data_IF_964189360914
#
_entry.id   IF_964189360914
#
_cell.length_a   1.000
_cell.length_b   1.000
_cell.length_c   1.000
_cell.angle_alpha   90.00
_cell.angle_beta   90.00
_cell.angle_gamma   90.00
#
_symmetry.space_group_name_H-M   'P 1'
#
loop_
_entity.id
_entity.type
_entity.pdbx_description
1 polymer ?
#
# COMPACT_ATOMS: atom_id res chain seq x y z
N UNK A 1 16.69 -44.21 -0.17
CA UNK A 1 15.71 -43.62 0.34
C UNK A 1 16.11 -42.69 0.95
N UNK A 2 14.99 -41.59 0.86
CA UNK A 2 15.42 -40.42 1.09
C UNK A 2 14.47 -40.26 2.80
N UNK A 3 15.63 -40.27 4.08
CA UNK A 3 15.33 -39.82 5.20
C UNK A 3 14.02 -38.81 5.14
N UNK A 4 13.13 -39.09 5.65
CA UNK A 4 11.79 -38.34 6.18
C UNK A 4 12.44 -37.52 7.35
N UNK A 5 12.89 -36.29 6.89
CA UNK A 5 12.84 -35.68 8.85
C UNK A 5 11.25 -35.01 9.35
N UNK A 6 11.16 -35.53 10.79
CA UNK A 6 9.87 -34.82 11.10
C UNK A 6 10.49 -34.11 12.53
N UNK A 7 10.10 -32.41 12.25
CA UNK A 7 9.99 -31.83 13.41
C UNK A 7 9.04 -31.59 14.02
N UNK A 8 8.81 -31.19 15.44
CA UNK A 8 7.90 -31.29 16.02
C UNK A 8 7.98 -30.01 17.39
N UNK A 9 6.63 -28.91 17.14
CA UNK A 9 6.75 -27.70 18.02
C UNK A 9 5.53 -28.42 19.00
N UNK A 10 6.04 -28.19 19.98
CA UNK A 10 4.72 -29.01 21.13
C UNK A 10 4.67 -27.42 21.89
N UNK A 11 3.19 -27.17 22.22
CA UNK A 11 2.93 -25.79 22.86
C UNK A 11 1.66 -25.90 23.45
N UNK A 12 1.96 -25.58 25.02
CA UNK A 12 0.82 -25.84 25.97
C UNK A 12 -0.76 -24.93 25.45
N UNK A 13 -1.67 -25.05 25.98
CA UNK A 13 -2.58 -24.81 25.18
C UNK A 13 -2.96 -23.25 25.75
N UNK A 14 -3.03 -23.07 27.21
CA UNK A 14 -2.87 -21.80 27.37
C UNK A 14 -1.49 -20.63 27.23
N UNK A 15 -0.34 -21.34 26.43
CA UNK A 15 0.61 -20.21 25.73
C UNK A 15 -0.01 -19.90 24.47
N UNK A 16 -0.85 -21.23 23.66
CA UNK A 16 -1.17 -21.17 22.67
C UNK A 16 -2.15 -19.81 22.38
N UNK A 17 -3.50 -20.14 22.79
CA UNK A 17 -4.43 -19.21 23.11
C UNK A 17 -3.61 -17.43 23.39
N UNK A 18 -2.95 -17.78 24.03
CA UNK A 18 -2.43 -16.24 24.53
C UNK A 18 -1.42 -15.28 22.86
N UNK A 19 -0.71 -16.56 22.22
CA UNK A 19 -0.32 -15.76 21.39
C UNK A 19 -1.03 -15.98 20.05
N UNK A 20 -2.34 -16.50 19.59
CA UNK A 20 -3.31 -16.49 19.51
C UNK A 20 -3.96 -14.85 19.43
N UNK A 21 -4.07 -14.38 20.97
CA UNK A 21 -5.05 -13.12 21.02
C UNK A 21 -3.86 -12.16 20.83
N UNK A 22 -2.59 -12.33 21.76
CA UNK A 22 -2.38 -10.75 21.59
C UNK A 22 -0.74 -11.33 21.15
N UNK A 23 -0.18 -11.89 20.51
CA UNK A 23 1.61 -12.43 20.08
C UNK A 23 1.90 -12.65 21.14
N UNK A 24 1.73 -13.08 22.22
CA UNK A 24 2.66 -13.20 23.09
C UNK A 24 3.90 -13.40 22.93
N UNK A 25 4.04 -14.32 21.98
CA UNK A 25 5.48 -14.92 21.58
C UNK A 25 6.11 -14.39 20.31
N UNK A 26 5.29 -13.23 20.14
CA UNK A 26 6.05 -12.52 18.95
C UNK A 26 5.10 -13.02 17.48
N UNK A 27 4.22 -13.77 17.84
CA UNK A 27 3.73 -14.37 16.26
C UNK A 27 4.32 -16.09 16.00
N UNK A 28 5.23 -16.54 16.73
CA UNK A 28 6.07 -17.14 16.20
C UNK A 28 5.31 -19.09 15.73
N UNK A 29 4.17 -19.16 17.08
CA UNK A 29 3.18 -20.36 16.63
C UNK A 29 1.93 -20.06 15.89
N UNK A 30 0.98 -18.72 15.94
CA UNK A 30 0.73 -18.08 15.20
C UNK A 30 0.42 -18.38 13.86
N UNK A 31 1.97 -17.88 13.02
CA UNK A 31 2.22 -18.96 11.62
C UNK A 31 1.82 -19.73 11.40
N UNK A 32 2.06 -21.10 12.16
CA UNK A 32 1.91 -21.85 11.31
C UNK A 32 0.25 -21.93 11.41
N UNK A 33 -0.43 -21.82 12.01
CA UNK A 33 -2.43 -21.48 11.62
C UNK A 33 -2.19 -20.79 10.76
N UNK A 34 -1.92 -19.59 10.23
CA UNK A 34 -2.05 -18.56 9.31
C UNK A 34 -1.82 -18.79 7.81
N UNK A 35 -0.81 -19.83 7.88
CA UNK A 35 -0.18 -20.38 6.84
C UNK A 35 -1.31 -21.45 6.13
N UNK A 36 -0.37 -22.20 5.42
CA UNK A 36 -1.32 -23.38 4.80
C UNK A 36 -1.44 -24.65 6.41
N UNK A 37 -2.11 -25.45 6.65
CA UNK A 37 -1.80 -26.16 7.86
C UNK A 37 -2.81 -27.39 7.15
N UNK A 38 -3.07 -28.34 7.66
CA UNK A 38 -4.05 -29.42 8.22
C UNK A 38 -3.80 -30.11 9.28
N UNK A 39 -5.46 -29.94 10.04
CA UNK A 39 -5.94 -30.23 10.81
C UNK A 39 -6.07 -32.06 11.16
N UNK A 40 -5.36 -32.48 11.99
CA UNK A 40 -5.26 -33.98 12.54
C UNK A 40 -5.79 -34.14 13.51
N UNK A 41 -6.35 -33.42 14.56
CA UNK A 41 -6.95 -33.58 15.45
C UNK A 41 -8.09 -32.43 16.10
N UNK A 42 -9.37 -32.81 16.52
CA UNK A 42 -9.48 -31.33 16.87
C UNK A 42 -9.64 -30.65 15.71
N UNK A 43 -10.07 -30.64 14.71
CA UNK A 43 -10.23 -29.48 13.59
C UNK A 43 -11.25 -28.19 14.25
N UNK A 44 -12.42 -28.58 14.49
CA UNK A 44 -13.44 -27.64 15.24
C UNK A 44 -12.53 -26.51 16.61
N UNK A 45 -12.06 -26.89 16.58
CA UNK A 45 -10.88 -26.23 18.21
C UNK A 45 -9.98 -24.82 17.41
N UNK A 46 -8.89 -26.03 16.34
CA UNK A 46 -8.17 -25.28 15.52
C UNK A 46 -8.41 -24.26 14.42
N UNK A 47 -9.81 -24.21 13.70
CA UNK A 47 -10.27 -23.29 12.61
C UNK A 47 -10.77 -22.27 13.73
N UNK A 48 -11.14 -22.17 14.96
CA UNK A 48 -11.72 -21.26 15.66
C UNK A 48 -10.75 -20.43 15.92
N UNK A 49 -9.31 -20.92 16.31
CA UNK A 49 -8.46 -20.36 16.75
C UNK A 49 -7.43 -19.37 15.32
N UNK A 50 -7.74 -20.03 14.35
CA UNK A 50 -7.22 -19.77 13.17
C UNK A 50 -8.27 -18.68 12.59
N UNK A 51 -9.09 -18.45 13.08
CA UNK A 51 -10.17 -17.50 12.17
C UNK A 51 -9.93 -16.40 13.43
N UNK A 52 -9.95 -16.58 14.40
CA UNK A 52 -9.64 -15.42 15.79
C UNK A 52 -8.02 -14.45 15.16
N UNK A 53 -7.06 -15.65 15.25
CA UNK A 53 -5.72 -14.95 14.64
C UNK A 53 -5.89 -14.54 13.20
N UNK A 54 -6.64 -14.73 12.74
CA UNK A 54 -6.68 -14.19 11.05
C UNK A 54 -7.30 -12.97 11.22
N UNK A 55 -8.83 -12.59 11.93
CA UNK A 55 -9.26 -11.33 12.12
C UNK A 55 -8.57 -10.58 12.97
N UNK A 56 -7.68 -11.13 13.89
CA UNK A 56 -6.43 -9.99 14.38
C UNK A 56 -5.87 -9.74 13.50
N UNK A 57 -4.98 -9.99 13.12
CA UNK A 57 -4.46 -9.63 11.56
C UNK A 57 -4.63 -8.83 10.44
N UNK A 58 -5.79 -9.48 10.11
CA UNK A 58 -7.16 -8.73 9.39
C UNK A 58 -6.88 -7.08 9.78
N UNK A 59 -7.13 -6.91 11.24
CA UNK A 59 -7.85 -5.63 11.69
C UNK A 59 -6.50 -4.76 12.26
N UNK A 60 -5.38 -5.59 11.99
CA UNK A 60 -3.96 -4.77 12.08
C UNK A 60 -3.26 -4.46 11.05
N UNK A 61 -3.35 -4.94 9.80
CA UNK A 61 -3.09 -5.07 8.49
C UNK A 61 -4.20 -3.58 7.99
N UNK A 62 -5.72 -3.71 8.20
CA UNK A 62 -6.41 -2.60 8.14
C UNK A 62 -6.05 -1.29 8.94
N UNK A 63 -5.56 -1.49 9.95
CA UNK A 63 -5.07 -0.24 11.25
C UNK A 63 -3.76 0.50 10.36
N UNK A 64 -2.98 -0.68 10.04
CA UNK A 64 -1.56 -0.31 9.35
C UNK A 64 -2.19 0.97 7.87
N UNK A 65 -2.45 0.30 7.28
CA UNK A 65 -3.21 0.99 6.10
C UNK A 65 -3.54 2.18 6.01
N UNK A 66 -4.73 2.37 7.07
CA UNK A 66 -5.32 3.42 7.47
C UNK A 66 -3.79 4.66 8.37
N UNK A 67 -2.80 4.25 8.96
CA UNK A 67 -1.83 4.98 9.48
C UNK A 67 -1.25 5.44 8.42
N UNK A 68 -0.56 4.50 7.33
CA UNK A 68 0.46 4.62 6.49
C UNK A 68 0.17 5.41 4.95
N UNK A 69 -1.56 5.17 5.34
CA UNK A 69 -2.27 6.00 3.84
C UNK A 69 -3.82 6.95 4.70
N UNK A 70 -3.49 8.04 5.47
CA UNK A 70 -4.93 8.47 5.99
C UNK A 70 -5.87 9.16 5.15
N UNK A 71 -5.16 9.71 4.21
CA UNK A 71 -6.17 10.04 3.27
C UNK A 71 -6.46 9.45 1.65
N UNK A 72 -5.63 8.35 1.64
CA UNK A 72 -5.84 7.22 0.45
C UNK A 72 -6.89 6.13 0.85
N UNK A 73 -6.51 5.89 2.50
CA UNK A 73 -7.47 4.47 2.93
C UNK A 73 -9.02 4.86 2.50
N UNK A 74 -9.72 6.17 2.48
CA UNK A 74 -10.61 6.27 2.06
C UNK A 74 -11.39 5.45 0.72
N UNK A 75 -10.50 5.81 -0.13
CA UNK A 75 -10.26 5.42 -1.91
C UNK A 75 -10.23 4.10 -1.88
N UNK A 76 -9.35 3.53 -1.22
CA UNK A 76 -8.70 2.32 -1.58
C UNK A 76 -9.68 1.15 -1.48
N UNK A 77 -9.29 0.53 -2.52
CA UNK A 77 -10.41 -1.08 -2.98
C UNK A 77 -9.11 -2.44 -2.87
N UNK A 78 -9.49 -3.21 -1.58
CA UNK A 78 -8.07 -4.12 -1.18
C UNK A 78 -8.82 -5.36 -1.20
N UNK A 79 -7.68 -6.36 -2.36
CA UNK A 79 -8.09 -7.39 -2.67
C UNK A 79 -8.40 -7.98 -1.92
N UNK A 80 -8.98 -9.45 -0.91
CA UNK A 80 -8.48 -10.39 -0.04
C UNK A 80 -7.38 -10.74 0.10
N UNK A 81 -6.59 -11.31 -1.23
CA UNK A 81 -5.35 -11.50 -1.34
C UNK A 81 -4.01 -10.85 -0.65
N UNK A 82 -4.24 -9.27 -0.69
CA UNK A 82 -3.53 -8.94 0.23
C UNK A 82 -3.16 -9.08 1.69
N UNK A 83 -3.81 -9.52 2.25
CA UNK A 83 -3.89 -9.97 4.04
C UNK A 83 -3.21 -11.32 3.94
N UNK A 84 -2.87 -12.01 2.88
CA UNK A 84 -1.91 -12.78 2.70
C UNK A 84 -0.65 -12.21 2.50
N UNK A 85 -0.43 -11.82 1.47
CA UNK A 85 0.33 -11.32 1.29
C UNK A 85 1.21 -10.88 1.83
N UNK A 86 1.04 -9.39 2.82
CA UNK A 86 1.42 -8.64 3.69
C UNK A 86 1.75 -9.16 4.97
N UNK A 87 1.10 -10.11 5.13
CA UNK A 87 1.30 -11.01 6.62
C UNK A 87 2.56 -11.87 6.30
N UNK A 88 2.71 -12.55 5.00
CA UNK A 88 3.77 -13.15 4.83
C UNK A 88 5.09 -12.04 4.24
N UNK A 89 5.08 -11.39 3.57
CA UNK A 89 5.91 -10.07 3.67
C UNK A 89 6.64 -9.82 5.22
N UNK A 90 5.64 -9.71 5.94
CA UNK A 90 6.10 -9.06 7.32
C UNK A 90 6.86 -10.43 8.17
N UNK A 91 6.45 -11.46 7.94
CA UNK A 91 6.63 -12.59 8.68
C UNK A 91 8.18 -12.28 8.20
N UNK A 92 8.45 -12.54 6.49
CA UNK A 92 9.35 -13.02 6.09
C UNK A 92 10.49 -11.86 6.34
N UNK A 93 10.01 -10.59 6.56
CA UNK A 93 11.01 -9.74 6.99
C UNK A 93 11.51 -9.91 8.84
N UNK A 94 10.76 -10.33 9.14
CA UNK A 94 10.91 -10.82 10.73
C UNK A 94 11.73 -11.67 10.88
N UNK A 95 11.43 -13.02 10.35
CA UNK A 95 12.56 -14.02 10.13
C UNK A 95 12.86 -14.65 8.74
N UNK A 96 13.76 -13.68 8.22
CA UNK A 96 14.40 -13.88 6.96
C UNK A 96 14.30 -15.53 6.43
N UNK A 97 15.11 -16.12 7.08
CA UNK A 97 15.09 -17.87 6.73
C UNK A 97 13.93 -18.46 6.18
N UNK A 98 12.69 -17.76 6.73
CA UNK A 98 10.89 -18.46 6.69
C UNK A 98 11.01 -18.33 4.95
N UNK A 99 11.64 -17.11 4.51
CA UNK A 99 11.19 -16.59 2.92
C UNK A 99 11.04 -17.64 2.11
N UNK A 100 12.40 -18.64 1.83
CA UNK A 100 12.14 -20.19 0.73
C UNK A 100 11.39 -20.59 1.36
N UNK A 101 10.82 -21.17 2.75
CA UNK A 101 9.73 -21.55 2.92
C UNK A 101 8.38 -21.19 2.31
N UNK A 102 8.17 -19.55 1.68
CA UNK A 102 7.26 -18.98 1.61
C UNK A 102 7.10 -19.56 -0.14
N UNK A 103 8.16 -19.03 -0.20
CA UNK A 103 8.53 -19.51 -2.04
C UNK A 103 8.27 -20.62 -2.33
N UNK A 104 8.58 -21.92 -1.55
CA UNK A 104 8.48 -22.98 -1.81
C UNK A 104 6.83 -24.03 -1.65
N UNK A 105 6.28 -22.75 -0.78
CA UNK A 105 4.91 -22.86 -0.97
C UNK A 105 4.48 -22.41 -2.09
N UNK A 106 4.70 -21.43 -2.64
CA UNK A 106 3.96 -20.64 -4.28
C UNK A 106 4.64 -21.41 -5.05
N UNK A 107 4.90 -22.47 -4.87
CA UNK A 107 5.38 -23.35 -6.42
C UNK A 107 4.39 -23.49 -6.99
N UNK A 108 4.55 -23.47 -8.59
CA UNK A 108 3.49 -23.47 -9.98
C UNK A 108 2.25 -24.75 -9.54
N UNK A 109 2.93 -25.90 -8.69
CA UNK A 109 1.68 -27.15 -8.19
C UNK A 109 0.92 -26.54 -7.01
N UNK A 110 1.49 -26.44 -6.20
CA UNK A 110 1.21 -25.84 -4.82
C UNK A 110 0.16 -24.22 -4.50
N UNK A 111 0.35 -23.45 -5.40
CA UNK A 111 0.13 -21.76 -4.99
C UNK A 111 -1.72 -21.83 -4.90
N UNK A 112 -2.23 -22.70 -6.22
CA UNK A 112 -3.40 -21.98 -6.01
C UNK A 112 -3.85 -23.31 -4.77
N UNK A 113 -3.98 -23.99 -4.43
CA UNK A 113 -4.22 -24.98 -3.30
C UNK A 113 -3.99 -24.42 -1.81
N UNK A 114 -2.82 -23.68 -1.71
CA UNK A 114 -2.44 -23.20 -0.31
C UNK A 114 -2.48 -21.80 -0.05
N UNK A 115 -2.93 -21.35 -1.23
CA UNK A 115 -4.22 -19.76 -1.21
C UNK A 115 -5.79 -20.30 -1.11
N UNK A 116 -5.81 -21.06 -1.74
CA UNK A 116 -7.39 -21.70 -1.28
C UNK A 116 -8.00 -22.08 0.41
N UNK A 117 -6.66 -22.66 0.71
CA UNK A 117 -6.69 -23.15 1.76
C UNK A 117 -6.72 -22.10 3.18
N UNK A 118 -5.24 -20.84 2.63
CA UNK A 118 -5.23 -19.76 3.73
C UNK A 118 -6.56 -18.82 3.77
N UNK A 119 -7.20 -18.76 2.27
CA UNK A 119 -8.02 -17.73 1.96
C UNK A 119 -9.44 -17.72 3.06
N UNK A 120 -10.08 -19.31 2.83
CA UNK A 120 -11.09 -19.86 3.87
C UNK A 120 -11.20 -19.14 4.96
N UNK A 121 -9.87 -19.06 5.80
CA UNK A 121 -10.12 -18.53 7.40
C UNK A 121 -9.90 -16.55 6.89
N UNK A 122 -9.44 -16.38 6.09
CA UNK A 122 -9.64 -14.77 5.94
C UNK A 122 -10.70 -14.46 4.94
N UNK A 123 -11.61 -15.54 4.74
CA UNK A 123 -12.75 -15.03 4.01
C UNK A 123 -13.95 -14.94 5.03
N UNK A 124 -13.83 -15.79 6.47
CA UNK A 124 -14.48 -16.03 7.69
C UNK A 124 -14.11 -14.35 8.04
N UNK A 125 -12.94 -14.22 9.09
CA UNK A 125 -12.61 -13.15 9.07
C UNK A 125 -12.84 -11.86 8.67
N UNK A 126 -12.91 -11.46 7.30
CA UNK A 126 -13.26 -10.34 6.95
C UNK A 126 -15.06 -9.94 6.76
N UNK A 127 -15.49 -11.60 6.97
CA UNK A 127 -16.94 -11.05 7.16
C UNK A 127 -17.44 -11.10 8.79
N UNK A 128 -16.60 -11.56 9.70
CA UNK A 128 -16.46 -10.90 10.85
C UNK A 128 -16.37 -9.57 11.52
N UNK A 129 -15.60 -9.46 10.45
CA UNK A 129 -15.30 -7.47 10.80
C UNK A 129 -15.90 -7.22 9.93
N UNK A 130 -16.77 -7.23 8.63
CA UNK A 130 -17.60 -6.55 8.00
C UNK A 130 -18.93 -6.50 8.91
N UNK A 131 -19.76 -7.51 9.38
CA UNK A 131 -20.82 -7.62 10.63
C UNK A 131 -20.15 -6.61 11.48
N UNK A 132 -19.21 -7.14 12.06
CA UNK A 132 -18.76 -5.64 12.84
C UNK A 132 -18.61 -4.26 12.99
N UNK A 133 -18.62 -3.79 11.34
CA UNK A 133 -18.82 -2.91 10.95
C UNK A 133 -17.63 -1.76 10.79
N UNK A 134 -16.39 -2.73 10.46
CA UNK A 134 -15.41 -2.40 10.48
C UNK A 134 -14.66 -1.77 8.57
N UNK A 135 -15.65 -2.83 7.97
CA UNK A 135 -15.04 -3.35 6.80
C UNK A 135 -16.56 -2.71 6.04
N UNK A 136 -16.44 -2.61 4.19
CA UNK A 136 -17.89 -3.19 3.58
C UNK A 136 -16.95 -4.01 2.53
N UNK A 137 -17.67 -4.72 1.76
CA UNK A 137 -17.60 -5.66 0.70
C UNK A 137 -18.35 -4.84 -0.58
N UNK A 138 -17.83 -4.83 -1.54
CA UNK A 138 -17.52 -3.59 -2.91
C UNK A 138 -17.52 -4.58 -4.18
N UNK A 139 -17.80 -5.79 -4.66
CA UNK A 139 -17.83 -6.81 -5.85
C UNK A 139 -17.02 -7.47 -5.30
N UNK A 140 -15.30 -7.92 -5.68
CA UNK A 140 -14.56 -8.57 -5.34
C UNK A 140 -13.48 -8.12 -4.54
N UNK A 141 -14.04 -6.73 -3.63
CA UNK A 141 -12.63 -5.73 -2.73
C UNK A 141 -13.62 -5.61 -1.53
N UNK A 142 -12.59 -5.37 -0.60
CA UNK A 142 -12.87 -5.03 0.57
C UNK A 142 -12.76 -3.92 0.83
N UNK A 143 -13.15 -2.51 1.15
CA UNK A 143 -13.13 -0.71 1.71
C UNK A 143 -13.40 -1.05 3.01
N UNK A 144 -12.47 -0.26 3.66
CA UNK A 144 -12.70 0.44 4.97
C UNK A 144 -13.82 1.03 5.33
N UNK A 145 -14.27 0.68 5.86
CA UNK A 145 -15.90 1.96 6.41
C UNK A 145 -14.93 3.39 7.24
N UNK A 146 -15.73 4.29 6.81
CA UNK A 146 -14.98 5.82 7.19
C UNK A 146 -15.04 5.86 9.20
N UNK A 147 -16.33 5.29 9.81
CA UNK A 147 -16.37 5.35 10.66
C UNK A 147 -14.89 4.61 11.43
N UNK A 148 -14.28 3.73 11.16
CA UNK A 148 -13.13 2.56 11.46
C UNK A 148 -12.09 3.74 10.97
N UNK A 149 -12.11 4.44 10.00
CA UNK A 149 -11.17 5.29 9.70
C UNK A 149 -10.42 6.39 10.69
N UNK A 150 -11.82 7.34 11.10
CA UNK A 150 -12.04 7.51 11.64
C UNK A 150 -11.29 7.80 13.46
N UNK A 151 -12.22 6.22 13.59
CA UNK A 151 -11.56 5.61 14.66
C UNK A 151 -9.89 5.52 15.45
N UNK A 152 -9.39 5.22 13.96
CA UNK A 152 -7.88 4.60 13.94
C UNK A 152 -7.37 6.18 13.87
N UNK A 153 -7.90 7.12 13.12
CA UNK A 153 -6.95 7.82 13.26
C UNK A 153 -6.76 8.92 14.41
N UNK A 154 -8.05 9.45 15.17
CA UNK A 154 -7.81 9.72 16.31
C UNK A 154 -7.05 9.14 17.16
N UNK A 155 -7.05 7.33 17.17
CA UNK A 155 -5.64 7.21 18.22
C UNK A 155 -4.29 7.22 17.94
N UNK A 156 -4.31 7.89 16.54
CA UNK A 156 -2.64 8.14 16.27
C UNK A 156 -1.33 8.20 17.29
N UNK A 157 -1.66 8.91 18.30
CA UNK A 157 -0.34 8.84 19.30
C UNK A 157 -0.26 7.22 20.13
N UNK A 158 -1.61 6.37 20.18
CA UNK A 158 -1.23 5.29 21.00
C UNK A 158 -0.19 4.27 19.60
N UNK A 159 -0.41 4.47 18.17
CA UNK A 159 -0.50 3.03 17.24
C UNK A 159 0.83 3.35 16.69
N UNK A 160 1.91 4.11 16.97
CA UNK A 160 3.08 4.72 16.82
C UNK A 160 3.82 2.84 17.12
N UNK A 161 3.21 2.67 18.33
CA UNK A 161 3.43 1.31 19.09
C UNK A 161 3.42 0.08 18.45
N UNK A 162 2.58 -0.20 17.85
CA UNK A 162 2.21 -1.27 16.57
C UNK A 162 3.27 -2.03 15.58
N UNK A 163 4.11 -0.98 14.90
CA UNK A 163 5.08 -1.38 14.67
C UNK A 163 5.95 -1.49 15.24
N UNK A 164 6.38 -0.58 16.53
CA UNK A 164 7.30 -0.50 17.61
C UNK A 164 7.10 -1.84 17.97
N UNK A 165 6.16 -2.70 18.11
CA UNK A 165 6.09 -3.87 19.00
C UNK A 165 6.80 -5.35 18.72
N UNK A 166 7.10 -5.13 17.57
CA UNK A 166 7.86 -6.35 16.74
C UNK A 166 9.61 -5.60 16.59
N UNK A 167 9.83 -5.18 18.38
CA UNK A 167 11.01 -5.13 18.65
C UNK A 167 11.84 -6.48 18.09
N UNK A 168 13.10 -5.77 17.76
CA UNK A 168 14.01 -7.10 17.71
C UNK A 168 14.75 -7.41 18.76
N UNK A 169 14.39 -7.03 19.94
CA UNK A 169 14.84 -7.49 21.32
C UNK A 169 14.07 -8.17 21.94
N UNK A 170 12.45 -8.14 21.37
CA UNK A 170 11.55 -9.61 21.59
C UNK A 170 12.26 -10.94 21.50
N UNK A 171 12.41 -10.81 19.64
CA UNK A 171 12.89 -11.80 19.13
C UNK A 171 14.02 -12.06 20.07
N UNK A 172 15.25 -10.98 20.10
CA UNK A 172 16.72 -12.06 20.83
C UNK A 172 16.64 -12.44 21.78
N UNK A 173 15.28 -11.99 22.65
CA UNK A 173 14.88 -13.11 24.10
C UNK A 173 14.35 -14.24 23.80
N UNK A 174 13.88 -14.61 23.07
CA UNK A 174 13.16 -15.88 22.43
C UNK A 174 14.23 -16.44 21.76
N UNK A 175 15.01 -16.27 20.69
CA UNK A 175 16.29 -16.85 20.62
C UNK A 175 17.08 -16.71 21.56
N UNK A 176 17.47 -16.25 22.85
CA UNK A 176 18.35 -16.67 23.30
C UNK A 176 17.52 -17.56 24.82
N UNK A 177 16.02 -17.63 25.20
CA UNK A 177 15.85 -18.74 25.80
C UNK A 177 15.06 -19.87 25.33
N UNK A 178 15.35 -19.77 23.85
CA UNK A 178 14.70 -21.31 22.83
C UNK A 178 15.27 -21.51 22.22
N UNK A 179 16.74 -21.92 22.24
CA UNK A 179 17.92 -21.40 20.85
C UNK A 179 17.23 -23.28 19.53
N UNK A 180 16.92 -24.23 20.28
CA UNK A 180 16.17 -25.65 20.01
C UNK A 180 14.53 -25.35 19.10
N UNK A 181 13.92 -24.56 19.75
CA UNK A 181 12.43 -23.84 19.09
C UNK A 181 12.53 -23.18 17.95
N UNK A 182 13.27 -23.64 16.81
CA UNK A 182 13.03 -23.01 15.55
C UNK A 182 11.60 -23.82 14.98
N UNK A 183 10.93 -22.49 14.53
CA UNK A 183 9.86 -23.10 13.54
C UNK A 183 10.60 -24.37 12.86
N UNK A 184 9.95 -25.15 12.43
CA UNK A 184 9.61 -26.25 11.91
C UNK A 184 10.38 -25.76 10.33
N UNK A 185 9.78 -24.63 9.96
CA UNK A 185 10.15 -23.88 8.22
C UNK A 185 11.04 -23.31 8.33
N UNK A 186 12.16 -23.43 9.67
CA UNK A 186 13.49 -22.80 9.69
C UNK A 186 14.20 -24.02 9.48
N UNK A 187 13.73 -25.06 9.97
CA UNK A 187 15.06 -26.14 10.28
C UNK A 187 15.12 -27.47 8.88
N UNK A 188 14.15 -27.02 8.37
CA UNK A 188 14.43 -27.61 6.47
C UNK A 188 15.38 -27.27 5.89
N UNK A 189 15.64 -25.63 6.48
CA UNK A 189 16.71 -24.98 5.92
C UNK A 189 18.32 -24.84 6.11
N UNK A 190 18.49 -25.06 7.48
CA UNK A 190 19.68 -25.17 7.81
C UNK A 190 20.63 -26.08 7.29
N UNK A 191 20.30 -26.70 6.69
CA UNK A 191 20.77 -28.17 5.92
C UNK A 191 21.12 -27.51 4.38
N UNK A 192 20.55 -26.23 3.74
CA UNK A 192 20.94 -25.57 2.30
C UNK A 192 21.65 -24.76 2.91
N UNK A 193 22.06 -24.16 3.86
CA UNK A 193 23.01 -22.78 4.35
C UNK A 193 23.56 -22.85 4.86
N UNK A 194 24.69 -22.96 4.33
CA UNK A 194 25.93 -22.39 4.34
C UNK A 194 26.48 -20.90 4.57
N UNK A 195 25.75 -20.36 5.01
CA UNK A 195 25.02 -18.38 5.12
C UNK A 195 26.68 -18.31 4.74
N UNK A 196 27.11 -17.48 3.80
CA UNK A 196 28.25 -16.67 3.39
C UNK A 196 28.26 -15.43 4.33
N UNK A 197 29.45 -14.66 4.34
CA UNK A 197 29.89 -13.95 5.14
C UNK A 197 28.73 -12.22 5.40
N UNK A 198 28.30 -12.46 3.60
CA UNK A 198 27.55 -11.17 3.47
C UNK A 198 25.94 -11.55 3.70
N UNK A 199 25.67 -11.32 5.53
CA UNK A 199 23.98 -11.40 5.67
C UNK A 199 22.86 -10.92 5.11
N UNK A 200 23.41 -9.66 3.96
CA UNK A 200 22.28 -8.72 3.75
C UNK A 200 21.76 -9.12 2.33
N UNK A 201 22.84 -9.34 1.59
CA UNK A 201 22.39 -10.13 -0.12
C UNK A 201 21.82 -11.44 0.20
N UNK A 202 21.84 -12.56 0.71
CA UNK A 202 21.78 -14.03 1.36
C UNK A 202 19.73 -13.46 1.86
N UNK A 203 19.80 -12.37 2.17
CA UNK A 203 18.28 -11.95 2.61
C UNK A 203 17.82 -11.43 1.33
N UNK A 204 18.10 -10.42 1.08
CA UNK A 204 17.60 -9.70 0.16
C UNK A 204 16.79 -10.35 -1.28
N UNK A 205 17.82 -10.80 -2.02
CA UNK A 205 17.67 -11.68 -2.96
C UNK A 205 16.27 -12.72 -2.92
N UNK A 206 16.04 -13.78 -1.66
CA UNK A 206 14.45 -14.15 -1.79
C UNK A 206 13.23 -13.22 -1.44
N UNK A 207 13.53 -12.59 -0.86
CA UNK A 207 12.94 -11.24 -0.04
C UNK A 207 12.36 -10.67 -1.64
N UNK A 208 12.94 -10.37 -2.28
CA UNK A 208 12.68 -9.87 -3.46
C UNK A 208 11.53 -10.57 -4.89
N UNK A 209 11.88 -11.77 -4.22
CA UNK A 209 11.28 -12.75 -5.03
C UNK A 209 9.46 -13.10 -4.63
N UNK A 210 9.57 -12.67 -3.37
CA UNK A 210 8.27 -12.49 -2.71
C UNK A 210 7.03 -11.51 -3.58
N UNK A 211 5.98 -12.38 -3.71
CA UNK A 211 4.88 -11.15 -3.85
C UNK A 211 4.47 -10.07 -3.65
N UNK A 212 4.31 -8.94 -4.16
CA UNK A 212 4.81 -7.72 -3.89
C UNK A 212 2.73 -7.36 -3.40
N UNK A 213 2.72 -7.46 -2.01
CA UNK A 213 1.84 -7.27 -1.30
C UNK A 213 0.54 -5.95 -2.05
N UNK A 214 1.74 -4.90 -2.16
CA UNK A 214 0.64 -3.36 -2.87
C UNK A 214 -0.01 -4.13 -4.77
N UNK A 215 0.06 -4.84 -4.81
CA UNK A 215 -0.31 -5.19 -6.17
C UNK A 215 -1.68 -5.38 -6.24
N UNK A 216 -2.48 -5.81 -4.49
CA UNK A 216 -3.50 -6.09 -3.95
C UNK A 216 -4.29 -4.80 -3.31
N UNK A 217 -3.85 -3.57 -3.97
CA UNK A 217 -4.11 -2.87 -3.30
C UNK A 217 -4.64 -1.57 -4.14
N UNK A 218 -5.68 -1.23 -4.50
CA UNK A 218 -6.11 -0.57 -5.87
C UNK A 218 -6.78 1.14 -5.27
N UNK A 219 -6.60 1.74 -6.34
CA UNK A 219 -7.24 3.21 -6.60
C UNK A 219 -8.03 3.26 -7.91
N UNK A 220 -9.02 4.02 -7.72
CA UNK A 220 -9.61 4.35 -9.22
C UNK A 220 -9.94 5.46 -9.81
N UNK A 221 -9.23 5.19 -11.11
CA UNK A 221 -9.41 6.22 -12.24
C UNK A 221 -10.24 5.61 -13.56
N UNK A 222 -10.84 7.20 -14.43
CA UNK A 222 -11.27 6.70 -15.16
C UNK A 222 -11.08 5.33 -15.78
N UNK A 223 -9.74 5.72 -16.58
CA UNK A 223 -9.08 4.21 -17.03
C UNK A 223 -9.22 2.69 -15.98
N UNK A 224 -9.72 3.14 -15.02
CA UNK A 224 -10.30 1.43 -14.17
C UNK A 224 -9.07 1.25 -12.87
N UNK A 225 -9.17 0.57 -12.08
CA UNK A 225 -8.47 0.34 -11.03
C UNK A 225 -6.78 0.19 -11.03
N UNK A 226 -6.38 1.04 -10.50
CA UNK A 226 -4.29 1.41 -10.74
C UNK A 226 -4.24 0.55 -9.27
N UNK A 227 -3.37 -0.37 -9.23
CA UNK A 227 -2.45 -1.11 -8.06
C UNK A 227 -1.22 -0.31 -7.74
N UNK A 228 -1.59 0.02 -6.39
CA UNK A 228 -0.68 0.82 -5.52
C UNK A 228 1.22 0.56 -5.88
N UNK A 229 1.24 -0.68 -6.47
CA UNK A 229 2.72 -1.18 -7.37
C UNK A 229 2.52 -0.85 -8.10
N UNK A 230 1.60 -0.13 -9.12
CA UNK A 230 1.79 0.24 -10.48
C UNK A 230 3.15 1.29 -10.88
N UNK A 231 4.06 1.14 -11.93
CA UNK A 231 5.15 1.45 -12.26
C UNK A 231 5.45 2.21 -13.58
N UNK A 232 4.18 2.61 -14.31
CA UNK A 232 3.56 3.01 -15.65
C UNK A 232 4.54 4.45 -15.75
N UNK A 233 5.36 4.20 -16.58
CA UNK A 233 5.68 5.58 -17.08
C UNK A 233 5.12 6.41 -18.24
N UNK A 234 5.44 7.99 -18.77
CA UNK A 234 4.41 8.89 -19.57
C UNK A 234 4.41 8.05 -20.43
N UNK A 235 5.31 7.45 -21.30
CA UNK A 235 5.30 6.54 -22.24
C UNK A 235 4.21 5.78 -22.19
N UNK A 236 4.02 4.38 -21.22
CA UNK A 236 3.80 3.39 -20.98
C UNK A 236 1.74 4.35 -20.64
N UNK A 237 1.99 5.18 -20.25
CA UNK A 237 0.53 5.84 -19.93
C UNK A 237 -0.29 6.38 -20.91
N UNK A 238 0.51 7.10 -22.41
CA UNK A 238 0.13 6.85 -23.40
C UNK A 238 -0.03 6.31 -23.98
N UNK A 239 0.76 4.93 -24.16
CA UNK A 239 0.11 3.59 -24.69
C UNK A 239 -1.75 2.85 -23.93
N UNK A 240 -1.43 3.25 -22.44
CA UNK A 240 -2.83 3.25 -21.79
C UNK A 240 -3.72 3.55 -22.84
N UNK A 241 -3.10 5.31 -22.81
CA UNK A 241 -4.45 5.90 -23.07
C UNK A 241 -5.38 5.93 -24.67
N UNK A 242 -4.40 5.34 -25.38
CA UNK A 242 -4.31 4.83 -26.78
C UNK A 242 -4.39 3.55 -27.19
N UNK A 243 -5.24 2.58 -27.33
CA UNK A 243 -4.70 0.98 -27.10
C UNK A 243 -4.80 0.55 -28.70
N UNK A 244 -5.09 1.43 -29.69
CA UNK A 244 -5.35 1.10 -30.98
C UNK A 244 -3.70 1.61 -31.87
N UNK A 245 -2.94 1.77 -31.37
CA UNK A 245 -1.59 1.74 -31.87
C UNK A 245 -0.76 3.28 -33.07
N UNK A 246 -1.83 4.23 -31.86
CA UNK A 246 -1.59 5.37 -32.65
C UNK A 246 -1.03 6.53 -32.29
N UNK A 247 -0.30 6.38 -31.58
CA UNK A 247 0.27 7.13 -30.90
C UNK A 247 1.73 7.93 -31.41
N UNK A 248 1.39 7.94 -32.51
CA UNK A 248 2.86 8.85 -33.22
C UNK A 248 3.69 9.91 -33.23
N UNK A 249 2.92 10.47 -32.49
CA UNK A 249 3.82 11.84 -31.74
C UNK A 249 3.50 12.40 -30.19
N UNK A 250 4.59 12.37 -29.39
CA UNK A 250 4.37 12.71 -28.12
C UNK A 250 5.12 13.92 -27.66
N UNK A 251 4.97 15.00 -27.25
CA UNK A 251 5.93 16.14 -26.86
C UNK A 251 5.46 16.27 -25.31
N UNK A 252 6.21 16.21 -24.53
CA UNK A 252 6.44 16.82 -23.04
C UNK A 252 6.79 17.96 -22.49
N UNK A 253 6.15 18.95 -22.30
CA UNK A 253 7.07 20.28 -22.13
C UNK A 253 6.58 20.59 -20.77
N UNK A 254 7.55 20.82 -20.14
CA UNK A 254 7.55 21.34 -18.87
C UNK A 254 6.59 22.94 -18.23
N UNK A 255 5.39 22.82 -17.91
CA UNK A 255 5.05 23.86 -17.36
C UNK A 255 5.15 24.92 -15.89
N UNK A 256 5.35 23.54 -15.21
CA UNK A 256 6.04 24.46 -13.82
C UNK A 256 7.11 25.50 -13.46
N UNK A 257 7.31 25.60 -12.42
CA UNK A 257 8.66 26.60 -11.94
C UNK A 257 9.78 25.50 -11.22
N UNK A 258 10.69 26.03 -10.58
CA UNK A 258 11.79 25.64 -10.42
C UNK A 258 11.75 24.68 -9.80
N UNK A 259 10.71 24.70 -8.43
CA UNK A 259 9.92 23.60 -7.39
C UNK A 259 9.06 22.74 -7.26
N UNK A 260 8.70 22.55 -8.72
CA UNK A 260 7.53 21.78 -9.07
C UNK A 260 7.34 21.17 -10.37
N UNK A 261 7.65 19.83 -10.36
CA UNK A 261 8.08 19.58 -11.18
C UNK A 261 6.67 18.59 -12.06
N UNK A 262 6.12 19.96 -12.84
CA UNK A 262 4.90 19.83 -13.48
C UNK A 262 5.07 20.14 -15.05
N UNK A 263 4.30 18.66 -15.65
CA UNK A 263 4.37 18.77 -17.29
C UNK A 263 3.67 18.86 -18.18
N UNK A 264 3.29 19.60 -19.16
CA UNK A 264 2.12 19.32 -20.15
C UNK A 264 2.87 18.23 -21.35
N UNK A 265 1.72 17.02 -20.76
CA UNK A 265 1.70 15.94 -21.89
C UNK A 265 0.34 16.08 -23.45
N UNK A 266 1.10 16.48 -24.72
CA UNK A 266 0.59 16.07 -25.60
C UNK A 266 0.68 15.07 -26.48
N UNK A 267 -0.45 14.40 -26.55
CA UNK A 267 0.03 13.34 -27.61
C UNK A 267 -1.56 12.88 -28.54
N UNK A 268 -1.27 12.76 -29.67
CA UNK A 268 -1.72 12.07 -30.57
C UNK A 268 -2.98 10.85 -30.06
N UNK A 269 -4.40 11.41 -29.44
CA UNK A 269 -5.46 10.24 -29.90
C UNK A 269 -6.27 9.68 -31.23
N UNK A 270 -7.29 9.12 -30.94
CA UNK A 270 -8.12 8.25 -32.61
C UNK A 270 -8.61 9.53 -33.18
N UNK A 271 -8.91 10.76 -32.90
CA UNK A 271 -9.79 12.02 -33.29
C UNK A 271 -8.95 13.19 -33.30
N UNK A 272 -8.35 13.34 -32.53
CA UNK A 272 -7.87 14.70 -31.75
C UNK A 272 -6.41 15.14 -30.94
N UNK A 273 -5.89 15.58 -30.82
CA UNK A 273 -4.87 15.95 -29.86
C UNK A 273 -5.23 15.56 -28.38
N UNK A 274 -4.39 15.27 -27.84
CA UNK A 274 -5.37 15.19 -26.01
C UNK A 274 -3.85 15.85 -25.30
N UNK A 275 -4.60 16.29 -24.45
CA UNK A 275 -3.49 17.23 -23.42
C UNK A 275 -3.97 16.51 -21.68
N UNK A 276 -2.87 16.48 -21.28
CA UNK A 276 -2.36 15.83 -20.03
C UNK A 276 -1.78 16.82 -18.48
N UNK A 277 -2.06 17.05 -17.58
CA UNK A 277 -0.56 17.64 -16.84
C UNK A 277 -0.02 16.70 -16.01
N UNK A 278 0.78 16.32 -16.38
CA UNK A 278 1.39 15.11 -15.50
C UNK A 278 2.60 15.73 -14.14
N UNK A 279 1.89 15.61 -13.08
CA UNK A 279 2.78 16.04 -12.10
C UNK A 279 3.57 14.73 -11.21
N UNK A 280 4.87 15.03 -11.37
CA UNK A 280 5.56 14.59 -10.72
C UNK A 280 6.24 15.18 -9.11
N UNK A 281 6.13 14.00 -7.72
CA UNK A 281 6.23 14.47 -6.51
C UNK A 281 7.55 13.94 -6.24
N UNK A 282 8.79 14.20 -6.45
CA UNK A 282 9.93 14.22 -5.90
C UNK A 282 9.96 14.48 -4.44
N UNK A 283 10.69 12.90 -3.66
CA UNK A 283 11.32 13.62 -2.20
C UNK A 283 12.25 14.82 -2.40
N UNK A 284 11.84 15.34 -0.81
CA UNK A 284 12.76 16.42 -0.34
C UNK A 284 13.24 16.67 0.19
N UNK A 285 14.16 15.21 0.33
CA UNK A 285 15.09 15.15 1.84
C UNK A 285 15.97 15.92 1.97
N UNK A 286 16.22 16.69 0.80
CA UNK A 286 17.48 17.62 0.74
C UNK A 286 17.49 19.38 0.61
N UNK A 287 15.65 19.58 0.77
CA UNK A 287 15.86 21.17 0.70
C UNK A 287 15.37 21.94 2.26
N UNK A 288 15.43 23.29 1.92
CA UNK A 288 15.24 24.15 3.25
C UNK A 288 13.87 24.09 4.05
N UNK A 289 13.30 22.76 3.52
CA UNK A 289 11.90 22.69 3.82
C UNK A 289 11.64 22.06 5.20
N UNK A 290 13.42 21.00 5.64
CA UNK A 290 13.47 19.87 6.44
C UNK A 290 13.94 20.65 7.53
N UNK A 291 13.95 22.03 8.02
CA UNK A 291 14.11 22.65 9.03
C UNK A 291 12.98 23.36 9.40
N UNK A 292 11.68 23.38 8.38
CA UNK A 292 10.17 23.73 8.35
C UNK A 292 9.36 22.64 9.33
N UNK A 293 10.14 21.67 8.68
CA UNK A 293 9.04 20.18 9.15
C UNK A 293 9.36 19.63 10.28
N UNK A 294 10.66 20.15 10.43
CA UNK A 294 10.98 20.11 12.19
C UNK A 294 10.68 20.93 12.92
N UNK A 295 10.76 22.23 12.81
CA UNK A 295 10.05 23.30 13.17
C UNK A 295 8.41 23.34 13.97
N UNK A 296 8.13 22.19 13.01
CA UNK A 296 5.73 22.23 12.99
C UNK A 296 6.32 20.73 13.43
N UNK A 297 6.89 20.05 13.72
CA UNK A 297 6.54 18.80 14.57
C UNK A 297 5.57 18.76 15.75
N UNK A 298 4.61 18.55 15.87
CA UNK A 298 3.63 18.72 16.88
C UNK A 298 3.12 19.59 16.67
N UNK A 299 2.58 20.69 15.68
CA UNK A 299 1.27 21.20 15.14
C UNK A 299 0.92 20.77 14.09
N UNK A 300 1.84 20.82 12.76
CA UNK A 300 0.81 20.72 11.35
C UNK A 300 2.28 19.44 11.06
N UNK A 301 1.56 18.32 10.28
CA UNK A 301 2.87 17.60 9.56
C UNK A 301 2.51 17.91 8.08
N UNK A 302 4.02 18.72 8.09
CA UNK A 302 4.44 19.43 6.20
C UNK A 302 4.92 17.84 5.48
N UNK A 303 4.07 17.20 4.54
CA UNK A 303 4.39 15.97 3.60
C UNK A 303 5.28 16.11 3.09
N UNK A 304 6.77 15.80 3.55
CA UNK A 304 8.06 16.02 2.69
C UNK A 304 8.39 14.81 1.96
N UNK A 305 7.86 14.26 2.02
CA UNK A 305 8.11 12.53 1.27
C UNK A 305 6.61 13.05 0.11
N UNK A 306 7.54 12.34 -1.25
CA UNK A 306 6.81 12.74 -2.56
C UNK A 306 5.36 12.04 -2.67
N UNK A 307 5.33 10.62 -1.50
CA UNK A 307 4.59 9.83 -1.75
C UNK A 307 3.38 9.99 -0.62
N UNK A 308 3.02 10.54 -0.17
CA UNK A 308 2.53 11.08 1.01
C UNK A 308 1.83 12.31 0.53
N UNK A 309 2.40 13.26 -0.43
CA UNK A 309 1.85 14.40 -1.20
C UNK A 309 1.27 13.97 -2.35
N UNK A 310 1.35 13.17 -3.02
CA UNK A 310 0.53 12.42 -4.37
C UNK A 310 -0.79 11.73 -3.37
N UNK A 311 -0.44 11.24 -2.28
CA UNK A 311 -1.88 10.51 -1.84
C UNK A 311 -2.59 11.51 -1.40
N UNK A 312 -2.08 12.99 -1.12
CA UNK A 312 -3.69 13.87 -0.56
C UNK A 312 -3.54 14.43 -1.88
N UNK A 313 -2.78 14.80 -2.82
CA UNK A 313 -3.62 15.04 -3.77
C UNK A 313 -4.76 14.41 -4.41
N UNK A 314 -4.36 13.04 -4.58
CA UNK A 314 -5.03 11.95 -5.16
C UNK A 314 -6.39 12.52 -4.21
N UNK A 315 -6.27 11.95 -3.20
CA UNK A 315 -7.59 11.66 -2.09
C UNK A 315 -8.20 13.29 -1.62
N UNK A 316 -7.62 14.42 -2.03
CA UNK A 316 -8.27 15.73 -1.79
C UNK A 316 -8.93 15.97 -2.89
N UNK A 317 -8.74 15.96 -4.33
CA UNK A 317 -9.36 15.93 -5.51
C UNK A 317 -10.57 15.01 -5.70
N UNK A 318 -10.46 13.63 -5.42
CA UNK A 318 -11.52 12.87 -5.56
C UNK A 318 -12.26 13.24 -4.33
N UNK A 319 -12.30 13.85 -3.45
CA UNK A 319 -13.39 14.61 -2.26
C UNK A 319 -13.87 15.27 -2.69
N UNK A 320 -13.31 16.39 -3.56
CA UNK A 320 -13.63 17.69 -4.23
C UNK A 320 -14.42 17.35 -5.48
N UNK A 321 -14.29 16.55 -6.03
CA UNK A 321 -15.01 16.27 -7.22
C UNK A 321 -16.27 15.49 -6.90
N UNK A 322 -16.13 14.38 -5.77
CA UNK A 322 -17.42 14.08 -5.23
C UNK A 322 -18.46 14.81 -4.72
N UNK A 323 -18.00 15.99 -4.39
CA UNK A 323 -18.65 16.78 -3.74
C UNK A 323 -18.97 18.13 -5.07
N UNK A 324 -18.80 17.95 -6.14
CA UNK A 324 -19.45 18.17 -7.03
C UNK A 324 -18.41 19.90 -7.32
N UNK A 325 -17.39 19.63 -6.76
CA UNK A 325 -16.48 21.01 -6.93
C UNK A 325 -15.56 20.97 -8.20
N UNK A 326 -15.75 22.04 -9.14
CA UNK A 326 -14.98 21.71 -10.59
C UNK A 326 -13.29 21.45 -9.91
N UNK A 327 -12.56 20.60 -10.10
CA UNK A 327 -11.26 20.11 -9.92
C UNK A 327 -11.12 19.25 -11.32
N UNK A 328 -9.71 19.64 -11.53
CA UNK A 328 -9.33 18.81 -12.73
C UNK A 328 -9.39 17.09 -12.36
N UNK A 329 -10.07 16.11 -13.73
CA UNK A 329 -10.07 15.14 -13.50
C UNK A 329 -9.28 14.10 -13.35
N UNK A 330 -8.80 13.78 -12.24
CA UNK A 330 -7.55 12.57 -12.18
C UNK A 330 -7.95 11.09 -13.00
N UNK A 331 -7.05 11.33 -14.00
CA UNK A 331 -7.13 10.18 -15.41
C UNK A 331 -6.49 9.73 -14.79
N UNK A 332 -5.09 9.12 -14.42
CA UNK A 332 -4.32 7.74 -14.15
C UNK A 332 -3.64 8.44 -12.84
N UNK A 333 -2.85 7.14 -12.36
CA UNK A 333 -1.58 7.73 -11.23
C UNK A 333 -0.59 6.50 -11.70
N UNK A 334 0.34 7.08 -10.84
CA UNK A 334 1.05 5.72 -11.25
C UNK A 334 1.97 5.77 -9.74
N UNK A 335 1.57 5.17 -8.80
CA UNK A 335 1.73 5.37 -7.38
C UNK A 335 3.47 4.87 -7.42
N UNK A 336 4.23 4.27 -8.00
CA UNK A 336 5.92 3.65 -7.71
C UNK A 336 6.30 4.98 -8.29
N UNK A 337 6.47 5.14 -9.75
CA UNK A 337 6.84 6.46 -10.03
C UNK A 337 6.67 8.19 -9.85
N UNK A 338 5.74 8.31 -8.39
CA UNK A 338 5.15 9.49 -8.22
C UNK A 338 4.75 10.09 -9.20
N UNK A 339 3.76 9.87 -10.14
CA UNK A 339 3.27 10.33 -11.49
C UNK A 339 1.79 10.83 -10.54
N UNK A 340 1.30 11.74 -11.34
CA UNK A 340 -0.45 11.98 -11.17
C UNK A 340 -0.52 12.54 -12.31
N UNK A 341 -1.54 12.26 -13.12
CA UNK A 341 -1.89 12.32 -14.92
C UNK A 341 -3.25 13.13 -14.45
N UNK A 342 -3.24 14.36 -14.57
CA UNK A 342 -4.78 14.97 -14.58
C UNK A 342 -5.23 15.43 -16.18
N UNK A 343 -6.23 15.84 -16.25
CA UNK A 343 -7.10 16.60 -17.47
C UNK A 343 -6.26 18.04 -17.59
N UNK A 344 -6.09 18.53 -18.81
CA UNK A 344 -5.79 19.73 -19.29
C UNK A 344 -6.71 20.64 -19.02
N UNK A 345 -7.04 21.54 -18.38
CA UNK A 345 -7.94 22.51 -18.20
C UNK A 345 -7.68 23.71 -18.90
N UNK A 346 -8.28 24.05 -20.31
CA UNK A 346 -8.59 25.60 -21.23
C UNK A 346 -8.53 26.85 -20.29
N UNK A 347 -7.70 27.65 -20.53
CA UNK A 347 -8.37 28.71 -19.23
C UNK A 347 -6.66 29.87 -19.28
N UNK A 348 -7.06 30.81 -18.63
CA UNK A 348 -6.31 31.97 -18.16
C UNK A 348 -5.60 32.09 -16.63
N UNK A 349 -4.41 32.14 -16.32
CA UNK A 349 -4.39 32.29 -15.29
C UNK A 349 -4.66 33.36 -15.07
N UNK A 350 -5.74 33.99 -13.42
CA UNK A 350 -5.80 35.12 -12.73
C UNK A 350 -4.96 36.21 -12.58
N UNK A 351 -3.34 35.30 -12.17
CA UNK A 351 -2.24 36.01 -11.76
C UNK A 351 -1.65 36.74 -13.17
N UNK A 352 -1.75 36.20 -14.45
CA UNK A 352 -1.53 36.80 -15.53
C UNK A 352 -2.32 37.73 -16.16
N UNK A 353 -3.54 37.79 -15.99
CA UNK A 353 -4.34 39.08 -16.26
C UNK A 353 -4.14 39.76 -15.17
N UNK A 354 -4.32 39.80 -13.80
CA UNK A 354 -3.46 40.63 -12.95
C UNK A 354 -2.21 41.12 -13.64
N UNK A 355 -1.41 40.61 -14.04
CA UNK A 355 -0.01 41.31 -14.67
C UNK A 355 -0.24 41.76 -15.79
N UNK A 356 -1.04 41.43 -16.79
CA UNK A 356 -1.32 42.48 -17.83
C UNK A 356 -1.81 43.56 -17.39
N UNK A 357 -2.69 43.69 -16.44
CA UNK A 357 -3.64 44.72 -16.03
C UNK A 357 -2.67 45.54 -15.41
N UNK A 358 -1.78 45.16 -14.25
CA UNK A 358 -0.89 45.79 -13.83
C UNK A 358 0.74 46.74 -14.62
N UNK A 359 0.58 45.83 -15.81
CA UNK A 359 1.43 46.30 -16.73
C UNK A 359 0.62 47.37 -17.56
N UNK A 360 -0.37 47.52 -17.61
CA UNK A 360 -1.29 48.83 -18.69
C UNK A 360 -1.39 47.95 -20.00
N UNK A 361 -1.83 46.98 -19.88
CA UNK A 361 -1.73 46.18 -21.23
C UNK A 361 -3.33 45.64 -21.79
N UNK A 362 -3.76 46.05 -20.99
CA UNK A 362 -5.87 45.41 -20.81
C UNK A 362 -6.44 46.48 -19.98
N UNK A 363 -7.27 47.04 -20.22
CA UNK A 363 -8.33 47.92 -20.39
C UNK A 363 -9.31 47.13 -18.95
N UNK A 364 -9.39 47.96 -17.86
CA UNK A 364 -10.04 47.81 -16.57
C UNK A 364 -11.63 47.28 -16.78
N UNK A 365 -11.75 47.21 -17.92
CA UNK A 365 -13.52 47.03 -17.56
C UNK A 365 -13.49 45.53 -18.73
N UNK A 366 -12.07 45.07 -19.38
CA UNK A 366 -11.88 43.82 -19.83
C UNK A 366 -11.72 42.73 -18.65
N UNK A 367 -11.35 43.35 -17.68
CA UNK A 367 -10.98 42.27 -16.37
C UNK A 367 -11.99 42.38 -15.97
N UNK A 368 -12.86 43.46 -15.49
CA UNK A 368 -14.36 43.44 -14.92
C UNK A 368 -15.33 42.15 -15.43
N UNK A 369 -14.89 41.93 -16.90
CA UNK A 369 -16.03 41.32 -17.34
C UNK A 369 -15.40 39.82 -17.53
N UNK A 370 -14.11 39.68 -16.93
CA UNK A 370 -13.16 38.38 -17.15
C UNK A 370 -13.49 37.71 -15.98
N UNK A 371 -13.13 38.39 -14.44
CA UNK A 371 -13.71 38.38 -13.56
C UNK A 371 -15.08 37.58 -13.44
N UNK A 372 -16.19 38.91 -13.69
CA UNK A 372 -17.72 38.07 -14.00
C UNK A 372 -18.26 36.97 -14.10
N UNK A 373 -17.14 36.58 -15.51
CA UNK A 373 -17.29 35.52 -16.24
C UNK A 373 -16.75 34.54 -15.43
N UNK A 374 -15.76 34.59 -14.50
CA UNK A 374 -15.19 33.11 -13.75
C UNK A 374 -15.68 32.61 -12.53
N UNK A 375 -16.52 33.64 -12.49
CA UNK A 375 -17.67 33.05 -11.35
C UNK A 375 -17.50 33.95 -10.24
#
# INVERSE_FOLDING_TARGET
>A
MNDVSVSFLIVDQPAFERDVENSWLGGLIIENIVMPHEALINDGYLWRQEVKAKKRVVSELLGNLVLEFPELSYALFIKPEYFIFEAIERIALLFPPTTQGFLSMFGKNLKERNMKSMMRGFETALDELAEEGQIDFCEEYVRIKRDYIETIKMKRPRLVDLFRTIRKETLRQIFRAFPTTMPPLMKEEETSLQLPINLVSAIEEPFLKLEDSKRYLFVQTPLGFVALSDKTTIEDFVKKAVPKGGATEMDVKKIGGVLNSVYLLTFQGEKRKQRAVVKLFKDWYGLKWFPLALWTLGTREFSVLGKSRLEKEYAVNRLLSTHGIRVPEIIYVSPKERLLFEEFIEGQSLVDILKKFASQRMDPDEVKKVIRDAG
#
